data_IF_188607090468
#
_entry.id   IF_188607090468
#
_cell.length_a   1.000
_cell.length_b   1.000
_cell.length_c   1.000
_cell.angle_alpha   90.00
_cell.angle_beta   90.00
_cell.angle_gamma   90.00
#
_symmetry.space_group_name_H-M   'P 1'
#
loop_
_entity.id
_entity.type
_entity.pdbx_description
1 polymer ?
#
# COMPACT_ATOMS: atom_id res chain seq x y z
N UNK A 1 -9.98 -3.35 13.92
CA UNK A 1 -8.62 -2.17 14.10
C UNK A 1 -7.11 -2.62 14.46
N UNK A 2 -6.45 -1.86 14.48
CA UNK A 2 -5.29 -2.88 14.68
C UNK A 2 -3.97 -1.25 15.41
N UNK A 3 -3.19 -1.67 15.98
CA UNK A 3 -2.04 -0.67 15.92
C UNK A 3 -0.40 -1.58 16.15
N UNK A 4 0.42 -0.89 15.52
CA UNK A 4 1.49 -1.76 15.40
C UNK A 4 2.64 -0.34 15.66
N UNK A 5 3.59 -1.00 16.94
CA UNK A 5 4.81 -0.06 17.22
C UNK A 5 5.50 -1.06 18.09
N UNK A 6 7.39 -0.88 18.05
CA UNK A 6 8.43 -1.33 18.58
C UNK A 6 8.16 -1.43 19.66
N UNK A 7 7.89 -0.22 20.25
CA UNK A 7 7.50 0.54 21.54
C UNK A 7 5.89 0.18 22.25
N UNK A 8 5.87 -0.57 22.67
CA UNK A 8 4.18 -1.43 23.84
C UNK A 8 3.79 -0.04 24.37
N UNK A 9 4.74 1.12 24.60
CA UNK A 9 4.31 2.08 25.55
C UNK A 9 3.97 3.16 24.52
N UNK A 10 3.75 3.22 23.15
CA UNK A 10 3.45 3.89 22.31
C UNK A 10 1.89 3.09 21.83
N UNK A 11 1.47 1.90 22.23
CA UNK A 11 0.43 1.04 21.86
C UNK A 11 -0.63 1.80 22.50
N UNK A 12 -2.14 1.96 21.84
CA UNK A 12 -3.22 3.13 22.44
C UNK A 12 -4.40 1.88 22.48
N UNK A 13 -4.52 1.26 23.58
CA UNK A 13 -5.58 -0.01 23.40
C UNK A 13 -6.53 0.17 23.50
N UNK A 14 -6.73 1.34 24.14
CA UNK A 14 -8.60 1.74 24.30
C UNK A 14 -8.97 2.82 23.09
N UNK A 15 -7.97 3.48 22.40
CA UNK A 15 -8.09 3.81 21.25
C UNK A 15 -8.72 2.71 19.86
N UNK A 16 -7.64 1.80 19.93
CA UNK A 16 -7.87 0.29 18.80
C UNK A 16 -9.20 -0.14 19.11
N UNK A 17 -9.44 -0.04 20.57
CA UNK A 17 -10.87 -0.89 20.87
C UNK A 17 -11.90 -0.38 20.19
N UNK A 18 -11.89 1.93 20.98
CA UNK A 18 -12.80 2.05 20.34
C UNK A 18 -13.46 2.53 18.76
N UNK A 19 -11.96 2.40 17.79
CA UNK A 19 -12.31 1.91 16.66
C UNK A 19 -12.93 0.99 16.15
N UNK A 20 -12.45 -0.10 16.88
CA UNK A 20 -13.20 -1.19 16.42
C UNK A 20 -14.42 -1.72 16.84
N UNK A 21 -15.49 -1.07 17.62
CA UNK A 21 -16.50 -0.63 18.48
C UNK A 21 -17.29 0.20 17.53
N UNK A 22 -16.67 0.98 17.36
CA UNK A 22 -17.66 2.12 16.25
C UNK A 22 -17.79 1.37 14.46
N UNK A 23 -16.51 1.27 14.46
CA UNK A 23 -16.48 0.37 13.19
C UNK A 23 -17.48 -0.70 13.32
N UNK A 24 -17.81 -1.82 14.41
CA UNK A 24 -18.63 -2.68 14.09
C UNK A 24 -19.95 -2.42 14.25
N UNK A 25 -20.60 -0.89 15.03
CA UNK A 25 -21.67 -0.24 15.62
C UNK A 25 -22.38 0.51 14.01
N UNK A 26 -21.05 0.79 13.19
CA UNK A 26 -21.90 1.97 12.18
C UNK A 26 -21.73 1.01 11.10
N UNK A 27 -21.02 -0.37 10.67
CA UNK A 27 -21.53 -1.20 9.56
C UNK A 27 -22.55 -2.50 9.78
N UNK A 28 -23.24 -1.63 10.60
CA UNK A 28 -24.63 -2.52 10.75
C UNK A 28 -25.38 -2.57 9.55
N UNK A 29 -26.19 -3.65 9.24
CA UNK A 29 -27.22 -3.44 8.03
C UNK A 29 -26.68 -2.55 6.66
N UNK A 30 -25.54 -2.77 6.05
CA UNK A 30 -24.90 -2.44 4.92
C UNK A 30 -25.96 -2.50 4.02
N UNK A 31 -25.99 -1.11 3.39
CA UNK A 31 -27.11 -1.29 2.06
C UNK A 31 -25.96 -1.81 0.69
N UNK A 32 -26.97 -2.38 -0.12
CA UNK A 32 -26.09 -2.76 -1.67
C UNK A 32 -25.94 -1.45 -2.28
N UNK A 33 -24.65 -1.30 -3.20
CA UNK A 33 -24.55 -0.49 -3.76
C UNK A 33 -24.04 -0.83 -4.99
N UNK A 34 -24.27 -0.17 -6.16
CA UNK A 34 -24.16 -0.79 -7.33
C UNK A 34 -22.09 -0.98 -7.73
N UNK A 35 -21.59 -1.97 -8.21
CA UNK A 35 -19.97 -1.43 -8.81
C UNK A 35 -19.68 -0.94 -9.62
N UNK A 36 -18.95 0.08 -9.91
CA UNK A 36 -18.52 0.70 -10.63
C UNK A 36 -17.59 1.75 -10.33
N UNK A 37 -16.71 2.53 -10.71
CA UNK A 37 -15.44 3.32 -10.34
C UNK A 37 -16.28 4.45 -9.14
N UNK A 38 -15.24 4.55 -8.67
CA UNK A 38 -15.63 5.72 -7.01
C UNK A 38 -14.14 6.42 -7.01
N UNK A 39 -14.30 7.52 -6.42
CA UNK A 39 -13.26 7.90 -5.32
C UNK A 39 -13.45 7.47 -4.06
N UNK A 40 -12.28 6.74 -3.84
CA UNK A 40 -12.11 6.43 -2.62
C UNK A 40 -11.00 7.42 -1.72
N UNK A 41 -11.47 7.05 -0.14
CA UNK A 41 -10.58 7.06 0.82
C UNK A 41 -10.03 5.89 1.89
N UNK A 42 -8.53 5.69 1.09
CA UNK A 42 -8.41 4.27 1.54
C UNK A 42 -7.58 4.43 3.32
N UNK A 43 -8.11 3.86 4.38
CA UNK A 43 -7.21 3.77 5.49
C UNK A 43 -5.80 3.21 5.11
N UNK A 44 -4.89 3.20 6.33
CA UNK A 44 -3.57 3.08 5.98
C UNK A 44 -3.60 1.35 5.92
N UNK A 45 -4.18 0.55 6.30
CA UNK A 45 -4.63 -1.16 6.72
C UNK A 45 -5.14 -0.93 5.03
N UNK A 46 -6.07 -0.17 4.31
CA UNK A 46 -5.72 -0.82 3.08
C UNK A 46 -4.72 -0.29 1.96
N UNK A 47 -3.99 0.54 2.17
CA UNK A 47 -3.30 1.09 1.42
C UNK A 47 -2.15 0.02 1.74
N UNK A 48 -1.95 -0.49 2.69
CA UNK A 48 -0.28 -1.71 3.09
C UNK A 48 -1.17 -3.06 2.19
N UNK A 49 -2.38 -3.11 2.14
CA UNK A 49 -2.84 -4.47 1.59
C UNK A 49 -2.06 -3.97 -0.01
N UNK A 50 -2.13 -2.96 -0.61
CA UNK A 50 -2.10 -2.65 -1.67
C UNK A 50 -0.84 -2.83 -2.02
N UNK A 51 0.23 -1.68 -1.15
CA UNK A 51 2.03 -1.64 -1.12
C UNK A 51 2.29 -2.96 -1.16
N UNK A 52 1.90 -3.89 -0.06
CA UNK A 52 2.92 -5.02 0.23
C UNK A 52 2.65 -5.73 -1.27
N UNK A 53 1.97 -5.88 -2.40
CA UNK A 53 1.80 -6.60 -3.76
C UNK A 53 3.18 -5.66 -4.50
N UNK A 54 3.06 -3.99 -4.46
CA UNK A 54 3.88 -3.39 -5.29
C UNK A 54 5.28 -3.90 -4.91
N UNK A 55 5.69 -3.88 -3.61
CA UNK A 55 6.77 -4.95 -3.05
C UNK A 55 7.26 -5.73 -3.25
N UNK A 56 6.36 -7.00 -2.77
CA UNK A 56 6.99 -8.24 -3.37
C UNK A 56 6.73 -8.83 -4.97
N UNK A 57 6.43 -7.94 -5.54
CA UNK A 57 6.51 -8.37 -7.33
C UNK A 57 6.30 -7.14 -8.58
N UNK A 58 7.02 -5.84 -7.47
CA UNK A 58 7.48 -4.75 -8.32
C UNK A 58 8.32 -3.99 -8.68
N UNK A 59 9.30 -4.13 -7.63
CA UNK A 59 10.61 -3.44 -7.37
C UNK A 59 11.98 -4.31 -7.46
N UNK A 60 11.74 -5.50 -7.34
CA UNK A 60 12.65 -6.72 -6.94
C UNK A 60 13.52 -6.49 -8.31
N UNK A 61 14.99 -6.40 -8.80
CA UNK A 61 15.54 -6.57 -9.73
C UNK A 61 16.03 -8.11 -10.56
N UNK A 62 15.43 -8.93 -10.24
CA UNK A 62 15.22 -10.13 -10.77
C UNK A 62 13.48 -10.12 -11.46
N UNK A 63 12.61 -10.05 -11.05
CA UNK A 63 11.22 -8.87 -11.62
C UNK A 63 11.32 -8.06 -12.78
N UNK A 64 11.96 -7.01 -13.03
CA UNK A 64 12.62 -5.99 -13.84
C UNK A 64 13.42 -6.89 -15.07
N UNK A 65 14.47 -8.08 -14.48
CA UNK A 65 15.39 -8.48 -15.26
C UNK A 65 14.10 -9.70 -16.47
N UNK A 66 13.60 -10.19 -15.20
CA UNK A 66 12.18 -11.06 -16.27
C UNK A 66 10.99 -10.69 -17.26
N UNK A 67 11.56 -9.40 -17.00
CA UNK A 67 10.29 -8.72 -17.51
C UNK A 67 8.75 -8.61 -17.11
N UNK A 68 8.96 -8.71 -15.78
CA UNK A 68 7.34 -9.26 -14.51
C UNK A 68 7.39 -7.78 -13.98
N UNK A 69 8.31 -6.62 -13.66
CA UNK A 69 8.07 -5.37 -12.89
C UNK A 69 7.35 -4.53 -13.96
N UNK A 70 6.49 -3.49 -13.46
CA UNK A 70 5.84 -2.36 -14.01
C UNK A 70 7.45 -1.33 -13.74
N UNK A 71 8.29 -1.81 -13.47
CA UNK A 71 9.28 -0.68 -13.72
C UNK A 71 10.13 -0.93 -15.56
N UNK A 72 9.97 -1.68 -16.20
CA UNK A 72 10.41 -2.37 -17.02
C UNK A 72 10.19 -1.07 -18.46
N UNK A 73 11.15 -0.39 -18.62
CA UNK A 73 11.13 0.46 -19.47
C UNK A 73 10.95 1.83 -19.11
N UNK A 74 10.57 1.96 -17.38
CA UNK A 74 10.13 3.01 -17.05
C UNK A 74 10.98 4.11 -16.19
N UNK A 75 12.01 3.07 -15.77
CA UNK A 75 12.80 3.50 -14.60
C UNK A 75 12.82 5.20 -15.10
N UNK A 76 12.82 5.92 -13.86
CA UNK A 76 13.04 7.39 -13.63
C UNK A 76 11.86 7.70 -15.18
N UNK A 77 10.57 7.43 -15.55
CA UNK A 77 9.60 7.65 -15.33
C UNK A 77 8.82 8.64 -14.60
N UNK A 78 8.55 9.94 -14.84
CA UNK A 78 7.84 10.69 -14.10
C UNK A 78 5.98 10.19 -14.50
N UNK A 79 4.87 9.77 -13.61
CA UNK A 79 3.92 9.08 -14.14
C UNK A 79 2.82 9.31 -12.76
N UNK A 80 3.33 9.76 -11.35
CA UNK A 80 2.60 9.31 -10.37
C UNK A 80 2.03 11.13 -9.58
N UNK A 81 1.40 11.33 -9.07
CA UNK A 81 1.36 12.67 -8.48
C UNK A 81 2.74 13.40 -7.78
N UNK A 82 2.86 14.57 -7.68
CA UNK A 82 3.86 15.39 -7.00
C UNK A 82 3.96 14.82 -5.41
N UNK A 83 4.76 14.51 -5.02
CA UNK A 83 4.93 14.61 -3.22
C UNK A 83 4.45 12.67 -2.96
N UNK A 84 4.27 11.99 -3.85
CA UNK A 84 4.23 10.55 -4.23
C UNK A 84 5.26 10.23 -3.69
N UNK A 85 6.07 9.54 -1.97
CA UNK A 85 7.23 9.08 -2.43
C UNK A 85 6.82 7.42 -1.36
N UNK A 86 7.65 6.62 -1.97
CA UNK A 86 7.82 5.48 -1.63
C UNK A 86 9.51 4.97 -1.54
N UNK A 87 9.66 4.52 -0.71
CA UNK A 87 10.62 4.08 -0.56
C UNK A 87 11.17 2.60 0.55
N UNK A 88 11.78 1.81 0.67
CA UNK A 88 12.62 0.55 1.39
C UNK A 88 14.00 1.53 2.40
N UNK A 89 13.67 1.24 3.96
CA UNK A 89 14.31 2.00 4.59
C UNK A 89 14.38 1.07 5.74
N UNK A 90 14.92 0.18 6.14
CA UNK A 90 15.62 -0.79 7.35
C UNK A 90 16.17 0.07 8.69
N UNK A 91 16.52 1.60 8.08
CA UNK A 91 16.95 2.61 8.96
C UNK A 91 16.14 3.68 9.92
N UNK A 92 14.77 3.29 9.64
CA UNK A 92 14.00 4.09 9.87
C UNK A 92 13.25 4.28 11.18
N UNK A 93 13.59 5.11 11.98
CA UNK A 93 13.52 5.32 13.57
C UNK A 93 12.63 4.79 14.06
N UNK A 94 11.24 4.93 13.11
CA UNK A 94 9.95 4.71 14.00
C UNK A 94 9.77 3.09 13.04
N UNK A 95 10.09 2.37 12.30
CA UNK A 95 10.16 1.50 11.57
C UNK A 95 11.46 0.91 11.99
N UNK A 96 12.25 0.24 12.62
CA UNK A 96 13.38 -0.15 12.24
C UNK A 96 13.15 -2.32 12.02
N UNK A 97 14.11 -1.89 10.58
CA UNK A 97 14.11 -3.11 9.81
C UNK A 97 15.47 -4.17 10.34
N UNK A 98 15.18 -5.00 9.87
CA UNK A 98 16.76 -5.37 9.92
C UNK A 98 18.16 -4.68 9.15
N UNK A 99 19.35 -4.73 9.57
CA UNK A 99 20.07 -3.58 9.30
C UNK A 99 21.29 -4.26 7.77
N UNK A 100 20.87 -5.59 8.00
CA UNK A 100 21.80 -6.45 6.80
C UNK A 100 20.69 -7.56 6.35
N UNK A 101 20.94 -7.92 5.22
CA UNK A 101 20.11 -8.65 4.21
C UNK A 101 20.84 -10.35 4.38
N UNK A 102 20.27 -11.25 3.95
CA UNK A 102 20.26 -12.77 4.23
C UNK A 102 21.99 -13.39 3.81
N UNK A 103 22.31 -12.25 2.80
CA UNK A 103 23.59 -12.23 2.73
C UNK A 103 24.97 -11.73 3.63
N UNK A 104 24.38 -11.15 4.44
CA UNK A 104 24.81 -10.13 5.57
C UNK A 104 25.32 -8.85 4.87
N UNK A 105 24.70 -8.59 3.88
CA UNK A 105 25.15 -6.97 3.56
C UNK A 105 24.14 -6.05 3.72
N UNK A 106 25.33 -4.98 4.38
CA UNK A 106 24.22 -3.82 4.74
C UNK A 106 23.21 -3.27 3.80
N UNK A 107 21.79 -3.38 4.37
CA UNK A 107 21.04 -2.46 3.43
C UNK A 107 20.99 -1.12 3.89
N UNK A 108 20.56 -0.61 2.20
CA UNK A 108 20.73 0.49 2.16
C UNK A 108 19.20 1.42 2.23
N UNK A 109 18.80 2.66 2.48
CA UNK A 109 17.76 3.04 1.58
C UNK A 109 17.60 3.03 0.08
N UNK A 110 16.49 2.62 -0.35
CA UNK A 110 16.28 2.92 -2.09
C UNK A 110 14.84 3.39 -1.88
N UNK A 111 14.98 4.84 -3.15
CA UNK A 111 13.99 5.27 -3.75
C UNK A 111 13.22 4.30 -4.37
N UNK A 112 12.07 3.82 -4.22
CA UNK A 112 10.96 3.13 -5.07
C UNK A 112 10.11 3.85 -6.20
N UNK A 113 9.67 5.27 -5.26
CA UNK A 113 8.95 6.03 -6.27
C UNK A 113 9.23 7.31 -5.68
N UNK A 114 9.86 8.25 -5.84
CA UNK A 114 10.66 9.69 -5.57
C UNK A 114 9.64 10.76 -6.29
N UNK A 115 9.23 11.82 -5.63
CA UNK A 115 8.58 12.91 -6.52
C UNK A 115 7.93 12.30 -7.92
N UNK A 116 6.91 11.26 -7.56
CA UNK A 116 6.08 10.82 -8.37
C UNK A 116 7.13 10.29 -9.57
N UNK A 117 7.85 9.59 -10.23
CA UNK A 117 9.17 9.19 -10.85
C UNK A 117 9.32 7.35 -10.13
N UNK A 118 9.05 7.18 -11.13
CA UNK A 118 9.72 5.65 -10.79
C UNK A 118 11.11 5.68 -9.92
N UNK A 119 11.69 5.04 -9.72
CA UNK A 119 13.34 5.07 -8.85
C UNK A 119 13.84 3.32 -9.44
N UNK A 120 14.41 3.22 -8.73
CA UNK A 120 15.21 1.78 -8.64
C UNK A 120 14.94 0.62 -8.33
N UNK A 121 15.30 -0.48 -9.09
CA UNK A 121 14.68 -1.59 -8.38
C UNK A 121 15.97 -2.00 -7.04
N UNK A 122 15.23 -3.01 -6.08
CA UNK A 122 15.91 -3.23 -4.83
C UNK A 122 16.82 -4.55 -5.58
N UNK A 123 18.01 -4.67 -5.07
CA UNK A 123 19.25 -5.94 -5.62
C UNK A 123 19.76 -6.25 -4.19
N UNK A 124 20.21 -7.66 -4.81
CA UNK A 124 20.93 -8.25 -3.70
C UNK A 124 22.62 -8.79 -4.27
N UNK A 125 23.73 -9.51 -4.08
CA UNK A 125 25.06 -9.09 -4.71
C UNK A 125 24.63 -10.15 -6.04
N UNK A 126 23.73 -11.17 -6.07
CA UNK A 126 24.03 -11.93 -7.74
C UNK A 126 23.09 -10.61 -8.86
N UNK A 127 22.00 -10.08 -8.44
CA UNK A 127 21.51 -9.79 -9.44
C UNK A 127 22.48 -7.48 -9.88
N UNK A 128 22.98 -7.07 -8.45
CA UNK A 128 23.79 -6.38 -8.38
C UNK A 128 24.39 -6.39 -9.66
N UNK A 129 25.20 -7.56 -9.83
CA UNK A 129 26.30 -8.14 -10.81
C UNK A 129 25.81 -8.11 -11.93
N UNK A 130 24.87 -8.99 -12.09
CA UNK A 130 24.09 -9.05 -13.60
C UNK A 130 23.79 -8.24 -14.33
N UNK A 131 22.87 -7.27 -13.26
CA UNK A 131 22.37 -6.23 -14.01
C UNK A 131 23.72 -4.87 -13.99
N UNK A 132 24.25 -4.43 -13.25
CA UNK A 132 25.75 -3.71 -13.43
C UNK A 132 24.81 -2.65 -12.46
N UNK A 133 24.07 -2.69 -11.84
CA UNK A 133 23.32 -2.12 -10.11
C UNK A 133 24.13 -2.17 -9.01
N UNK A 134 24.56 -1.07 -8.18
CA UNK A 134 24.84 -0.69 -7.00
C UNK A 134 24.13 -2.61 -6.10
N UNK A 135 24.51 -3.14 -5.17
CA UNK A 135 24.16 -3.83 -3.86
C UNK A 135 23.72 -3.52 -3.41
N UNK A 136 21.83 -3.31 -2.92
CA UNK A 136 21.49 -2.49 -2.13
C UNK A 136 21.14 -2.88 -0.77
N UNK A 137 21.32 -4.78 -0.45
CA UNK A 137 21.12 -5.34 0.45
C UNK A 137 19.81 -6.07 1.01
N UNK A 138 19.52 -6.63 -0.19
CA UNK A 138 17.64 -6.80 -0.45
C UNK A 138 17.76 -8.51 -0.16
N UNK A 139 18.85 -9.37 -0.20
CA UNK A 139 18.70 -10.72 -0.63
C UNK A 139 17.78 -11.18 0.51
N UNK A 140 17.07 -12.26 0.08
CA UNK A 140 16.11 -13.22 1.08
C UNK A 140 17.36 -14.15 1.41
N UNK A 141 16.85 -14.50 2.98
CA UNK A 141 17.60 -15.58 3.82
C UNK A 141 17.72 -16.74 2.67
N UNK A 142 19.16 -17.39 2.87
CA UNK A 142 19.85 -18.32 2.12
C UNK A 142 19.75 -19.56 2.83
N UNK A 143 19.42 -20.71 2.17
CA UNK A 143 19.68 -20.87 0.19
C UNK A 143 17.95 -20.70 0.12
N UNK A 144 18.01 -19.42 -0.91
CA UNK A 144 16.50 -19.40 -1.83
C UNK A 144 16.79 -19.09 -2.84
N UNK A 145 15.82 -18.94 -3.86
CA UNK A 145 15.26 -18.88 -5.30
C UNK A 145 15.07 -17.98 -5.13
N UNK A 146 14.39 -16.93 -4.33
CA UNK A 146 13.81 -15.46 -4.76
C UNK A 146 14.80 -14.34 -4.98
N UNK A 147 14.30 -13.77 -5.95
CA UNK A 147 15.21 -12.71 -6.21
C UNK A 147 15.01 -11.62 -4.85
N UNK A 148 15.66 -10.44 -4.90
CA UNK A 148 15.54 -9.54 -3.53
C UNK A 148 14.13 -8.75 -4.07
N UNK A 149 13.37 -8.35 -2.85
CA UNK A 149 12.17 -7.50 -2.61
C UNK A 149 12.09 -6.73 -1.10
N UNK A 150 11.84 -5.77 -1.95
CA UNK A 150 11.57 -4.38 -0.30
C UNK A 150 10.79 -5.10 0.49
N UNK A 151 11.22 -4.82 1.58
CA UNK A 151 10.86 -5.43 3.50
C UNK A 151 10.82 -4.49 4.13
N UNK A 152 11.21 -3.19 3.87
CA UNK A 152 10.69 -2.15 5.25
C UNK A 152 10.07 -0.97 4.09
N UNK A 153 8.93 -1.06 3.54
CA UNK A 153 8.21 -0.30 2.79
C UNK A 153 7.19 0.56 3.95
N UNK A 154 7.89 2.44 3.26
CA UNK A 154 7.89 3.41 4.52
C UNK A 154 7.70 4.74 3.20
N UNK A 155 5.78 4.91 3.15
CA UNK A 155 5.40 5.78 2.28
C UNK A 155 5.35 6.75 2.55
N UNK A 156 5.78 8.18 2.21
CA UNK A 156 5.71 9.24 2.49
C UNK A 156 4.25 10.13 3.01
N UNK A 157 4.76 11.01 4.10
CA UNK A 157 3.48 11.82 4.60
C UNK A 157 3.07 12.50 3.62
N UNK A 158 1.77 13.37 3.53
CA UNK A 158 1.23 13.83 2.62
C UNK A 158 0.85 15.53 3.37
N UNK A 159 -0.14 16.19 3.19
CA UNK A 159 -0.16 16.91 3.79
C UNK A 159 -1.88 17.73 4.29
N UNK A 160 -3.04 16.62 4.02
CA UNK A 160 -3.79 16.56 4.24
C UNK A 160 -4.25 15.67 5.53
N UNK A 161 -5.42 16.20 6.29
CA UNK A 161 -5.83 15.15 7.26
C UNK A 161 -7.11 14.09 6.20
N UNK A 162 -7.28 12.61 7.46
CA UNK A 162 -7.96 11.82 6.78
C UNK A 162 -9.64 12.90 6.50
N UNK A 163 -10.34 13.58 7.76
CA UNK A 163 -11.13 14.33 7.37
C UNK A 163 -11.11 15.49 6.15
N UNK A 164 -9.96 15.89 5.87
CA UNK A 164 -9.89 16.69 4.90
C UNK A 164 -9.45 15.91 3.36
N UNK A 165 -9.30 14.69 3.35
CA UNK A 165 -8.99 13.37 2.53
C UNK A 165 -10.94 13.56 2.38
N UNK A 166 -11.64 13.15 3.33
CA UNK A 166 -12.76 12.96 3.05
C UNK A 166 -13.60 13.74 2.64
N UNK A 167 -13.74 15.06 3.25
CA UNK A 167 -14.46 16.76 2.95
C UNK A 167 -14.10 16.49 1.38
N UNK A 168 -12.80 16.31 0.62
CA UNK A 168 -12.76 16.42 -0.65
C UNK A 168 -13.59 15.48 -1.63
N UNK A 169 -14.36 14.78 -1.27
CA UNK A 169 -14.97 13.36 -1.76
C UNK A 169 -16.71 13.92 -2.21
N UNK A 170 -16.98 14.50 -3.17
CA UNK A 170 -18.65 14.47 -3.44
C UNK A 170 -19.33 12.95 -3.23
N UNK A 171 -19.04 12.07 -3.97
CA UNK A 171 -19.78 10.78 -4.05
C UNK A 171 -18.80 9.54 -4.09
N UNK A 172 -18.08 8.79 -3.07
CA UNK A 172 -17.36 8.10 -3.22
C UNK A 172 -17.17 7.02 -1.88
N UNK A 173 -15.96 6.37 -1.11
CA UNK A 173 -16.08 5.30 -0.46
C UNK A 173 -14.92 5.07 0.35
N UNK A 174 -15.16 5.58 1.98
CA UNK A 174 -13.92 5.36 2.82
C UNK A 174 -13.98 3.74 2.99
N UNK A 175 -12.50 3.20 2.75
CA UNK A 175 -12.41 1.50 2.90
C UNK A 175 -11.52 1.41 3.99
N UNK A 176 -11.35 0.90 5.15
CA UNK A 176 -10.79 0.36 6.36
C UNK A 176 -10.13 -0.44 5.99
N UNK A 177 -10.18 -1.76 5.26
CA UNK A 177 -9.34 -2.73 4.90
C UNK A 177 -9.40 -3.19 3.34
N UNK A 178 -8.66 -3.94 2.99
CA UNK A 178 -9.12 -5.44 1.87
C UNK A 178 -8.96 -6.39 2.36
N UNK A 179 -9.51 -7.39 1.69
CA UNK A 179 -9.22 -9.10 1.78
C UNK A 179 -9.14 -9.75 0.64
N UNK A 180 -8.58 -10.62 0.75
CA UNK A 180 -8.02 -11.93 -0.67
C UNK A 180 -7.88 -11.06 -1.92
N UNK A 181 -6.79 -10.42 -1.17
CA UNK A 181 -6.08 -9.49 -2.43
C UNK A 181 -4.81 -10.18 -3.08
N UNK A 182 -4.88 -10.63 -4.48
CA UNK A 182 -4.20 -11.28 -5.05
C UNK A 182 -4.01 -10.50 -6.30
N UNK A 183 -2.74 -11.00 -6.70
CA UNK A 183 -1.83 -10.51 -7.83
C UNK A 183 -2.59 -11.60 -9.17
N UNK A 184 -3.00 -10.70 -10.18
CA UNK A 184 -3.48 -11.31 -11.36
C UNK A 184 -2.11 -11.22 -12.44
N UNK A 185 -1.52 -10.06 -12.56
CA UNK A 185 -0.75 -9.48 -13.67
C UNK A 185 0.34 -8.35 -12.77
N UNK A 186 1.59 -9.19 -13.19
CA UNK A 186 2.62 -8.38 -12.33
C UNK A 186 2.78 -7.52 -13.13
N UNK A 187 3.07 -7.48 -14.52
CA UNK A 187 3.60 -6.26 -14.96
C UNK A 187 2.93 -4.93 -14.84
N UNK A 188 1.45 -5.00 -15.05
CA UNK A 188 0.58 -3.86 -14.71
C UNK A 188 0.25 -3.90 -13.60
N UNK A 189 0.79 -4.78 -12.32
CA UNK A 189 0.46 -4.84 -11.22
C UNK A 189 -1.31 -5.26 -10.84
N UNK A 190 -2.18 -5.69 -12.22
CA UNK A 190 -3.45 -6.02 -11.68
C UNK A 190 -3.63 -6.37 -10.34
N UNK A 191 -4.29 -6.31 -9.68
CA UNK A 191 -4.97 -6.88 -8.39
C UNK A 191 -6.24 -6.77 -8.41
N UNK A 192 -6.41 -7.90 -7.36
CA UNK A 192 -8.23 -8.25 -7.38
C UNK A 192 -8.28 -8.59 -5.65
N UNK A 193 -9.23 -7.96 -5.16
CA UNK A 193 -9.29 -8.53 -3.93
C UNK A 193 -11.21 -7.54 -3.67
N UNK A 194 -11.54 -7.64 -1.92
CA UNK A 194 -12.41 -7.08 -1.44
C UNK A 194 -12.46 -6.22 -0.68
N UNK A 195 -13.09 -5.08 -0.38
CA UNK A 195 -13.32 -4.73 0.80
C UNK A 195 -13.64 -5.44 1.92
N UNK A 196 -13.70 -5.09 2.99
CA UNK A 196 -13.24 -6.30 4.39
C UNK A 196 -13.78 -4.91 5.68
N UNK A 197 -13.85 -4.79 6.90
CA UNK A 197 -13.61 -4.17 8.30
C UNK A 197 -14.37 -2.85 8.25
N UNK A 198 -15.17 -2.09 7.29
CA UNK A 198 -15.62 -1.38 7.02
C UNK A 198 -16.08 -0.72 5.66
N UNK A 199 -16.66 -0.67 4.89
CA UNK A 199 -16.68 0.31 3.83
C UNK A 199 -17.78 0.90 3.90
N UNK A 200 -17.54 2.44 4.00
CA UNK A 200 -19.04 3.23 4.24
C UNK A 200 -18.32 4.16 2.86
N UNK A 201 -20.03 4.85 2.46
CA UNK A 201 -20.06 5.31 1.25
C UNK A 201 -20.05 7.52 2.10
N UNK A 202 -19.11 8.00 1.13
CA UNK A 202 -19.26 9.20 1.27
C UNK A 202 -19.83 9.54 0.71
N UNK A 203 -20.51 10.89 0.91
CA UNK A 203 -21.66 11.80 0.20
C UNK A 203 -21.24 13.29 1.32
N UNK A 204 -21.12 14.28 -0.36
CA UNK A 204 -21.25 15.53 0.20
C UNK A 204 -20.34 15.85 1.01
N UNK A 205 -18.97 15.05 1.09
CA UNK A 205 -17.77 15.32 2.01
C UNK A 205 -17.73 14.47 3.54
N UNK A 206 -18.73 13.90 3.64
CA UNK A 206 -19.30 13.41 4.85
C UNK A 206 -19.59 11.84 4.81
N UNK A 207 -18.74 10.82 5.72
CA UNK A 207 -19.10 9.34 5.83
C UNK A 207 -20.80 8.96 6.36
N UNK A 208 -21.24 8.67 5.47
CA UNK A 208 -22.60 8.29 5.77
C UNK A 208 -22.27 6.75 6.33
N UNK A 209 -23.62 5.85 5.50
CA UNK A 209 -23.93 4.19 5.71
C UNK A 209 -23.01 3.71 5.55
N UNK A 210 -22.83 2.27 5.99
CA UNK A 210 -22.00 1.13 5.75
C UNK A 210 -23.02 0.37 4.67
N UNK A 211 -22.04 0.29 3.53
CA UNK A 211 -22.04 -0.45 1.98
C UNK A 211 -21.38 -2.02 2.15
N UNK A 212 -22.06 -2.76 1.62
CA UNK A 212 -21.71 -4.23 1.15
C UNK A 212 -20.20 -4.28 0.44
N UNK A 213 -19.55 -5.34 1.27
CA UNK A 213 -18.25 -5.12 0.42
C UNK A 213 -18.66 -5.15 -1.18
N UNK A 214 -17.34 -4.97 -1.71
CA UNK A 214 -17.17 -4.22 -2.80
C UNK A 214 -15.72 -5.54 -3.39
N UNK A 215 -16.03 -6.07 -4.72
CA UNK A 215 -15.07 -6.25 -5.53
C UNK A 215 -14.12 -5.53 -6.36
N UNK A 216 -13.03 -5.78 -6.02
CA UNK A 216 -11.84 -4.62 -7.37
C UNK A 216 -11.19 -5.28 -8.33
N UNK A 217 -10.90 -5.07 -9.22
CA UNK A 217 -10.03 -5.28 -10.24
C UNK A 217 -9.38 -4.48 -10.49
N UNK A 218 -7.76 -3.98 -9.93
CA UNK A 218 -7.35 -3.02 -10.43
C UNK A 218 -5.77 -2.82 -10.57
N UNK A 219 -5.63 -2.29 -11.81
CA UNK A 219 -3.99 -1.94 -12.04
C UNK A 219 -3.50 -0.64 -11.02
N UNK A 220 -2.65 -1.58 -9.63
CA UNK A 220 -2.04 -0.80 -8.66
C UNK A 220 -1.48 0.41 -9.59
N UNK A 221 -0.86 0.48 -10.17
CA UNK A 221 0.19 1.57 -11.17
C UNK A 221 -0.66 2.39 -11.78
N UNK A 222 -1.78 1.91 -12.10
CA UNK A 222 -3.44 3.07 -12.90
C UNK A 222 -3.49 4.37 -11.73
N UNK A 223 -3.53 3.04 -11.05
CA UNK A 223 -4.79 3.99 -9.07
C UNK A 223 -3.56 4.68 -8.35
N UNK A 224 -2.47 4.17 -8.46
CA UNK A 224 -1.49 5.10 -8.10
C UNK A 224 -1.04 6.75 -9.02
N UNK A 225 -1.54 6.51 -10.33
CA UNK A 225 -1.57 7.81 -11.12
C UNK A 225 -2.46 8.91 -10.55
N UNK A 226 -3.50 7.94 -10.34
CA UNK A 226 -5.05 9.12 -10.04
C UNK A 226 -5.03 9.41 -8.38
N UNK A 227 -3.91 8.86 -7.39
CA UNK A 227 -3.90 9.81 -6.25
C UNK A 227 -4.03 11.43 -5.88
N UNK A 228 -5.01 11.83 -5.74
CA UNK A 228 -5.36 13.01 -5.33
C UNK A 228 -5.55 13.72 -4.14
N UNK A 229 -4.92 13.09 -3.12
CA UNK A 229 -4.93 13.03 -1.99
C UNK A 229 -3.65 12.36 -1.08
N UNK A 230 -3.05 12.57 -0.24
CA UNK A 230 -2.25 12.34 0.51
C UNK A 230 -1.82 12.44 2.39
N UNK A 231 -2.50 11.41 3.31
CA UNK A 231 -2.63 11.57 4.20
C UNK A 231 -1.51 12.42 5.26
N UNK A 232 -1.77 13.08 5.92
CA UNK A 232 -0.18 13.96 7.01
C UNK A 232 -0.10 12.86 7.83
N UNK A 233 -0.16 11.17 8.25
CA UNK A 233 -0.22 10.88 9.21
C UNK A 233 0.04 9.18 8.73
N UNK A 234 1.09 8.94 8.53
CA UNK A 234 1.30 7.43 8.43
C UNK A 234 1.04 6.45 9.77
N UNK A 235 0.90 5.47 9.50
CA UNK A 235 0.49 4.77 10.26
C UNK A 235 1.61 3.35 9.87
N UNK A 236 2.04 2.65 11.49
CA UNK A 236 2.90 1.00 10.74
C UNK A 236 1.70 0.32 11.08
N UNK A 237 1.40 -0.32 10.06
CA UNK A 237 0.41 -1.71 9.99
C UNK A 237 1.07 -2.68 9.16
N UNK A 238 0.08 -3.73 10.32
CA UNK A 238 0.44 -4.98 9.35
C UNK A 238 0.26 -5.43 7.96
N UNK A 239 1.32 -6.36 7.37
CA UNK A 239 0.87 -6.94 5.96
C UNK A 239 0.68 -7.83 5.77
N UNK A 240 -0.62 -8.35 4.85
CA UNK A 240 -0.98 -9.88 4.97
C UNK A 240 -0.10 -10.88 5.25
N UNK A 241 1.07 -10.77 5.04
CA UNK A 241 1.88 -12.23 4.96
C UNK A 241 3.09 -11.75 5.91
N UNK A 242 3.15 -11.25 6.65
CA UNK A 242 3.82 -11.07 7.92
C UNK A 242 4.91 -9.40 7.34
N UNK A 243 5.48 -8.96 8.44
CA UNK A 243 6.01 -8.16 8.48
C UNK A 243 5.29 -6.33 8.58
N UNK A 244 5.67 -5.37 8.25
CA UNK A 244 5.00 -4.10 8.21
C UNK A 244 5.00 -3.02 7.59
N UNK A 245 4.01 -2.30 6.90
CA UNK A 245 4.21 -1.10 6.13
C UNK A 245 4.00 0.44 7.29
N UNK A 246 5.00 1.08 6.70
CA UNK A 246 4.45 2.82 7.12
C UNK A 246 3.77 3.47 5.94
N UNK A 247 2.51 3.47 6.25
CA UNK A 247 1.18 4.30 5.09
C UNK A 247 0.80 5.19 5.43
N UNK A 248 0.47 6.51 4.84
CA UNK A 248 -1.17 7.38 4.98
C UNK A 248 -2.12 6.92 4.58
N UNK A 249 -3.27 7.01 4.95
CA UNK A 249 -4.36 7.55 4.27
C UNK A 249 -4.35 8.10 2.55
N UNK A 250 -4.88 7.32 1.39
CA UNK A 250 -4.51 7.98 0.36
C UNK A 250 -6.37 8.10 -0.09
N UNK A 251 -6.40 9.10 -0.81
CA UNK A 251 -7.45 9.42 -1.43
C UNK A 251 -7.07 9.12 -3.04
N UNK A 252 -8.19 8.45 -3.90
CA UNK A 252 -7.52 8.16 -5.18
C UNK A 252 -9.12 7.94 -5.85
N UNK A 253 -8.81 8.37 -7.36
CA UNK A 253 -10.13 8.83 -7.82
C UNK A 253 -9.97 7.98 -9.14
N UNK A 254 -11.45 7.36 -9.15
CA UNK A 254 -11.90 6.27 -10.31
C UNK A 254 -11.15 4.77 -9.66
N UNK A 255 -11.40 4.64 -8.45
CA UNK A 255 -10.83 2.75 -8.28
C UNK A 255 -11.96 2.48 -8.95
N UNK A 256 -11.66 1.11 -9.03
CA UNK A 256 -12.63 0.48 -10.21
C UNK A 256 -13.20 -1.05 -8.93
N UNK A 257 -14.33 -1.05 -8.97
CA UNK A 257 -15.18 -2.04 -8.71
C UNK A 257 -15.81 -3.18 -9.72
N UNK A 258 -16.04 -3.81 -9.56
CA UNK A 258 -16.08 -4.94 -10.89
C UNK A 258 -17.65 -6.07 -10.37
N UNK A 259 -17.84 -5.77 -8.84
CA UNK A 259 -19.33 -6.58 -8.19
C UNK A 259 -18.86 -6.11 -6.65
N UNK A 260 -20.40 -5.95 -6.31
CA UNK A 260 -20.95 -6.41 -4.92
C UNK A 260 -20.91 -7.81 -4.33
N UNK A 261 -20.65 -7.94 -3.12
CA UNK A 261 -21.50 -9.23 -2.53
C UNK A 261 -22.69 -9.19 -2.16
N UNK A 262 -23.19 -9.89 -2.65
CA UNK A 262 -25.15 -10.35 -1.90
C UNK A 262 -25.12 -10.14 -0.42
N UNK A 263 -25.66 -10.23 0.25
CA UNK A 263 -26.04 -9.80 1.61
C UNK A 263 -26.36 -11.52 2.07
#
# INVERSE_FOLDING_TARGET
AEQTHCDVGCIDADQVIARAVDRGRRGRNPRLLQAQEYTVVLEPLAVSSLMLFLGYAGFGAQELHERRSPLVGRIGERMFPDGLQLHDDAGSADHPGWRFDGEGTPRTRVPLIQDGAFGQPVTDARWAKLLDLPNTGHSAPQPSSSGPSPENLVMGAGMESVEQLISGVDNGLLISQFHYTNLIEPRDMILTGMTRGGTFHIQGGQVGESVCNLRFTQSLVEALTRVSGIGNRPEIVGALFDGEIVCPALRIDGFRFTSATEL
#
